data_IF_818918650879
#
_entry.id   IF_818918650879
#
_cell.length_a   1.000
_cell.length_b   1.000
_cell.length_c   1.000
_cell.angle_alpha   90.00
_cell.angle_beta   90.00
_cell.angle_gamma   90.00
#
_symmetry.space_group_name_H-M   'P 1'
#
loop_
_entity.id
_entity.type
_entity.pdbx_description
1 polymer ?
#
# COMPACT_ATOMS: atom_id res chain seq x y z
N UNK A 1 -14.28 8.64 7.65
CA UNK A 1 -13.77 9.62 6.95
C UNK A 1 -14.24 10.37 5.49
N UNK A 2 -14.59 11.64 5.53
CA UNK A 2 -15.10 12.27 4.40
C UNK A 2 -14.02 12.00 3.30
N UNK A 3 -14.69 12.21 2.07
CA UNK A 3 -14.02 12.01 1.22
C UNK A 3 -13.05 10.93 0.73
N UNK A 4 -13.39 9.59 1.52
CA UNK A 4 -12.34 8.82 1.33
C UNK A 4 -11.90 7.77 0.06
N UNK A 5 -13.06 7.50 -0.69
CA UNK A 5 -12.88 7.40 -2.27
C UNK A 5 -12.17 8.30 -2.79
N UNK A 6 -12.87 9.21 -3.18
CA UNK A 6 -11.53 10.55 -3.84
C UNK A 6 -10.15 10.20 -3.40
N UNK A 7 -10.35 10.02 -1.89
CA UNK A 7 -8.52 10.09 -1.74
C UNK A 7 -7.95 9.11 -2.11
N UNK A 8 -8.75 7.93 -2.13
CA UNK A 8 -8.37 6.34 -2.87
C UNK A 8 -7.59 6.99 -4.09
N UNK A 9 -8.76 7.21 -4.97
CA UNK A 9 -8.54 7.64 -6.30
C UNK A 9 -7.31 8.41 -6.69
N UNK A 10 -7.23 9.35 -5.87
CA UNK A 10 -6.15 10.33 -5.95
C UNK A 10 -4.77 10.08 -5.45
N UNK A 11 -4.28 8.85 -4.58
CA UNK A 11 -4.17 7.96 -3.67
C UNK A 11 -3.05 7.18 -5.02
N UNK A 12 -4.20 6.58 -5.63
CA UNK A 12 -3.57 5.38 -6.91
C UNK A 12 -3.01 6.06 -7.97
N UNK A 13 -3.67 7.35 -8.64
CA UNK A 13 -3.29 7.84 -9.44
C UNK A 13 -1.76 8.29 -9.36
N UNK A 14 -1.56 9.17 -8.15
CA UNK A 14 -0.32 9.52 -7.43
C UNK A 14 1.35 8.27 -7.59
N UNK A 15 0.61 7.04 -7.53
CA UNK A 15 1.34 5.96 -6.62
C UNK A 15 1.46 5.41 -8.23
N UNK A 16 0.68 5.81 -9.16
CA UNK A 16 1.46 5.21 -10.23
C UNK A 16 2.51 6.12 -11.52
N UNK A 17 2.27 7.14 -10.83
CA UNK A 17 3.85 8.27 -11.35
C UNK A 17 4.90 7.82 -10.30
N UNK A 18 5.20 7.17 -9.20
CA UNK A 18 6.24 6.75 -8.38
C UNK A 18 6.73 5.47 -8.57
N UNK A 19 6.95 4.81 -9.89
CA UNK A 19 7.15 3.07 -10.35
C UNK A 19 7.86 2.63 -9.80
N UNK A 20 9.19 3.31 -8.96
CA UNK A 20 9.86 2.64 -7.73
C UNK A 20 9.68 2.28 -7.02
N UNK A 21 8.76 2.39 -6.39
CA UNK A 21 8.14 2.26 -4.87
C UNK A 21 6.93 1.52 -5.13
N UNK A 22 7.42 0.61 -4.21
CA UNK A 22 6.42 -0.96 -4.04
C UNK A 22 5.27 -0.08 -2.82
N UNK A 23 5.83 0.69 -1.98
CA UNK A 23 4.32 0.92 -0.69
C UNK A 23 5.28 2.30 -0.34
N UNK A 24 4.25 3.13 -0.22
CA UNK A 24 4.28 4.79 0.65
C UNK A 24 3.21 4.59 1.39
N UNK A 25 3.79 5.74 2.97
CA UNK A 25 2.70 6.30 3.14
C UNK A 25 2.37 7.56 2.52
N UNK A 26 1.34 8.05 2.57
CA UNK A 26 0.54 9.17 1.90
C UNK A 26 0.14 9.67 2.71
N UNK A 27 -0.21 11.43 2.94
CA UNK A 27 -0.23 12.21 3.33
C UNK A 27 -1.34 13.33 2.67
N UNK A 28 -2.54 13.13 3.06
CA UNK A 28 -3.45 13.51 2.03
C UNK A 28 -4.04 15.04 3.52
N UNK A 29 -4.44 16.27 2.95
CA UNK A 29 -4.96 17.46 3.42
C UNK A 29 -6.72 16.88 3.44
N UNK A 30 -7.30 16.99 4.05
CA UNK A 30 -9.12 17.40 3.78
C UNK A 30 -9.33 18.94 4.25
N UNK A 31 -9.56 19.69 2.75
CA UNK A 31 -9.69 21.00 2.52
C UNK A 31 -12.01 21.33 2.23
N UNK A 32 -12.24 22.43 2.70
CA UNK A 32 -13.08 22.44 2.38
C UNK A 32 -13.63 22.41 0.72
N UNK A 33 -12.64 22.30 -0.20
CA UNK A 33 -12.46 22.57 -1.48
C UNK A 33 -12.11 21.07 -2.33
N UNK A 34 -11.65 20.04 -1.15
CA UNK A 34 -11.66 18.71 -1.67
C UNK A 34 -10.36 18.80 -0.64
N UNK A 35 -9.88 16.81 -0.93
CA UNK A 35 -8.65 16.51 -0.48
C UNK A 35 -7.16 16.99 -1.38
N UNK A 36 -6.35 17.11 -0.91
CA UNK A 36 -5.12 17.84 -1.72
C UNK A 36 -3.50 16.80 -0.89
N UNK A 37 -3.23 16.28 -1.68
CA UNK A 37 -1.86 15.24 -1.68
C UNK A 37 -1.04 16.16 -1.51
N UNK A 38 0.13 16.15 -0.14
CA UNK A 38 1.29 17.01 -0.05
C UNK A 38 2.39 15.87 0.23
N UNK A 39 2.24 14.90 0.69
CA UNK A 39 3.36 13.93 0.45
C UNK A 39 3.59 12.50 0.18
N UNK A 40 3.91 11.93 -0.25
CA UNK A 40 4.77 10.43 -0.65
C UNK A 40 5.39 10.15 1.27
N UNK A 41 5.68 9.40 1.76
CA UNK A 41 6.86 8.83 2.75
C UNK A 41 7.21 7.33 2.34
N UNK A 42 8.24 7.29 1.89
CA UNK A 42 8.93 6.33 1.74
C UNK A 42 9.65 5.40 2.94
N UNK A 43 9.50 6.08 4.46
CA UNK A 43 10.23 5.63 5.19
C UNK A 43 8.77 5.44 6.29
N UNK A 44 7.53 5.66 6.05
CA UNK A 44 6.06 5.91 6.72
C UNK A 44 6.03 4.79 8.07
N UNK A 45 5.94 5.85 9.29
CA UNK A 45 5.81 5.03 10.41
C UNK A 45 5.17 3.58 10.49
N UNK A 46 5.34 2.82 10.84
CA UNK A 46 4.83 1.78 11.15
C UNK A 46 4.30 1.29 12.18
N UNK A 47 5.39 1.76 12.99
CA UNK A 47 5.88 1.43 14.64
C UNK A 47 3.97 1.16 15.59
N UNK A 48 3.48 2.71 15.01
CA UNK A 48 1.99 2.79 15.65
C UNK A 48 0.87 2.19 15.59
N UNK A 49 1.21 1.25 14.32
CA UNK A 49 0.23 -0.02 13.49
C UNK A 49 0.54 -1.48 14.19
N UNK A 50 1.58 -1.32 14.35
CA UNK A 50 2.35 -2.78 15.09
C UNK A 50 2.61 -3.13 16.21
N UNK A 51 2.38 -2.19 17.12
CA UNK A 51 2.74 -2.41 18.49
C UNK A 51 1.59 -2.66 19.31
N UNK A 52 0.93 -1.89 19.55
CA UNK A 52 -0.87 -1.95 19.92
C UNK A 52 -1.42 -3.01 19.20
N UNK A 53 -1.10 -3.33 18.03
CA UNK A 53 -2.16 -4.72 17.98
C UNK A 53 -1.69 -6.22 18.11
N UNK A 54 -0.33 -6.31 17.86
CA UNK A 54 0.46 -7.15 18.40
C UNK A 54 0.51 -8.32 16.55
N UNK A 55 -0.22 -7.37 15.48
CA UNK A 55 -0.10 -8.13 14.20
C UNK A 55 1.10 -7.52 13.41
N UNK A 56 1.78 -8.70 13.26
CA UNK A 56 3.19 -8.05 11.61
C UNK A 56 2.38 -7.36 10.84
N UNK A 57 2.91 -5.84 9.89
CA UNK A 57 2.62 -5.72 9.07
C UNK A 57 2.65 -6.35 7.89
N UNK A 58 3.45 -7.67 8.35
CA UNK A 58 3.25 -8.29 6.73
C UNK A 58 2.68 -9.76 7.23
N UNK A 59 1.77 -9.90 6.23
CA UNK A 59 1.47 -11.02 6.18
C UNK A 59 0.77 -11.96 4.72
N UNK A 60 0.27 -12.68 4.77
CA UNK A 60 0.81 -13.76 3.28
C UNK A 60 0.18 -12.59 2.03
N UNK A 61 -0.95 -12.03 2.51
CA UNK A 61 -0.86 -10.88 1.03
C UNK A 61 0.27 -9.92 0.90
N UNK A 62 0.28 -9.35 2.07
CA UNK A 62 1.59 -7.95 1.80
C UNK A 62 2.91 -9.63 1.31
N UNK A 63 3.29 -10.15 1.71
CA UNK A 63 3.77 -11.14 0.92
C UNK A 63 4.12 -11.17 -0.52
N UNK A 64 2.91 -11.47 -1.13
CA UNK A 64 2.37 -11.51 -2.88
C UNK A 64 3.09 -10.22 -3.25
N UNK A 65 3.03 -9.50 -2.58
CA UNK A 65 3.48 -7.66 -3.03
C UNK A 65 4.51 -7.55 -3.16
N UNK A 66 5.14 -7.94 -1.95
CA UNK A 66 7.05 -8.00 -1.72
C UNK A 66 7.56 -8.76 -2.69
N UNK A 67 7.15 -10.37 -3.07
CA UNK A 67 7.59 -11.42 -3.78
C UNK A 67 7.04 -10.67 -5.25
N UNK A 68 6.36 -10.48 -5.79
CA UNK A 68 6.09 -9.56 -7.25
C UNK A 68 7.47 -8.49 -7.24
N UNK A 69 7.31 -7.18 -6.47
CA UNK A 69 8.48 -6.57 -6.51
C UNK A 69 9.32 -6.87 -6.48
N UNK A 70 10.52 -7.75 -5.17
CA UNK A 70 11.77 -8.11 -5.49
C UNK A 70 11.99 -9.30 -6.44
N UNK A 71 11.22 -9.74 -7.01
CA UNK A 71 11.56 -11.23 -7.80
C UNK A 71 10.09 -10.93 -9.17
N UNK A 72 10.59 -9.51 -10.31
CA UNK A 72 9.89 -9.32 -11.11
C UNK A 72 9.68 -10.11 -12.26
N UNK A 73 10.72 -11.15 -12.43
CA UNK A 73 10.70 -12.59 -13.50
C UNK A 73 10.45 -13.79 -13.07
N UNK A 74 9.49 -13.70 -11.80
CA UNK A 74 9.45 -14.86 -10.71
C UNK A 74 7.78 -15.36 -11.43
N UNK A 75 7.50 -16.09 -11.86
CA UNK A 75 6.15 -16.36 -12.40
C UNK A 75 4.83 -16.07 -11.36
N UNK A 76 4.02 -15.77 -11.54
CA UNK A 76 3.34 -15.02 -11.03
C UNK A 76 2.63 -16.05 -9.86
N UNK A 77 3.14 -15.31 -8.71
CA UNK A 77 2.65 -16.58 -7.37
C UNK A 77 0.57 -17.03 -7.14
N UNK A 78 0.05 -16.92 -8.52
CA UNK A 78 -1.44 -17.43 -8.49
C UNK A 78 -1.17 -19.18 -8.06
N UNK A 79 -0.24 -19.61 -8.11
CA UNK A 79 -0.14 -21.00 -8.03
C UNK A 79 -0.07 -21.47 -6.51
N UNK A 80 -0.53 -20.92 -5.58
CA UNK A 80 -0.34 -21.63 -4.12
C UNK A 80 -1.63 -21.13 -3.24
N UNK A 81 -2.73 -20.90 -4.58
CA UNK A 81 -3.83 -20.56 -3.89
C UNK A 81 -5.09 -21.66 -3.80
N UNK A 82 -4.71 -22.60 -4.41
CA UNK A 82 -5.13 -23.88 -5.07
C UNK A 82 -4.75 -24.83 -3.68
N UNK A 83 -4.95 -25.35 -2.82
CA UNK A 83 -4.32 -26.85 -2.37
C UNK A 83 -5.68 -27.80 -3.22
N UNK A 84 -4.62 -28.68 -4.06
CA UNK A 84 -5.40 -29.85 -4.76
C UNK A 84 -6.06 -30.57 -3.81
N UNK A 85 -7.16 -31.22 -4.00
CA UNK A 85 -8.66 -31.41 -3.31
C UNK A 85 -7.61 -32.73 -2.57
#
# INVERSE_FOLDING_TARGET
MPFWSVILDHVRSAHLALPGYMVLGWDVAVTPEGPLILEANGNFGTVGSQKPGARPLIDDEFLKVFATWAYPSAPKLNALANPAE
#
